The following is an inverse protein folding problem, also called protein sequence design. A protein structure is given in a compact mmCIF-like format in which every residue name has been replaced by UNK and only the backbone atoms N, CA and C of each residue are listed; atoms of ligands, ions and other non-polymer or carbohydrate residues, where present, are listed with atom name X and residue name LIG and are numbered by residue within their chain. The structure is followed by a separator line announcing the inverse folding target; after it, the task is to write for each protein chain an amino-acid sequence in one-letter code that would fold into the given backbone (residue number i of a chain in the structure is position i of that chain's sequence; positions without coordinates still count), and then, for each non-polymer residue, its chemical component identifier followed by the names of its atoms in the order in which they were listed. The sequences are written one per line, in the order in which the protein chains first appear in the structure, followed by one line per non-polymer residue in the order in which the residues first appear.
data_IF_429422482573
#
_entry.id   IF_429422482573
#
_cell.length_a   1.000
_cell.length_b   1.000
_cell.length_c   1.000
_cell.angle_alpha   90.00
_cell.angle_beta   90.00
_cell.angle_gamma   90.00
#
_symmetry.space_group_name_H-M   'P 1'
#
loop_
_entity.id
_entity.type
_entity.pdbx_description
1 polymer ?
#
# COMPACT_ATOMS: atom_id res chain seq x y z
N UNK A 1 -6.51 -6.37 -11.47
CA UNK A 1 -5.56 -7.02 -10.56
C UNK A 1 -6.73 -7.74 -9.49
N UNK A 2 -7.72 -6.73 -9.29
CA UNK A 2 -8.74 -7.34 -8.26
C UNK A 2 -10.24 -7.64 -8.80
N UNK A 3 -11.22 -8.65 -8.46
CA UNK A 3 -11.89 -8.98 -9.24
C UNK A 3 -13.03 -7.62 -9.37
N UNK A 4 -13.44 -7.80 -10.25
CA UNK A 4 -14.94 -7.45 -10.90
C UNK A 4 -15.83 -8.16 -9.59
N UNK A 5 -16.58 -7.73 -8.54
CA UNK A 5 -17.48 -8.24 -7.56
C UNK A 5 -18.40 -9.41 -8.15
N UNK A 6 -18.40 -9.66 -9.32
CA UNK A 6 -19.13 -10.73 -9.81
C UNK A 6 -18.49 -12.42 -9.53
N UNK A 7 -18.14 -12.52 -8.31
CA UNK A 7 -17.76 -13.12 -7.34
C UNK A 7 -18.65 -14.53 -7.52
N UNK A 8 -19.95 -14.17 -7.73
CA UNK A 8 -20.71 -15.67 -7.61
C UNK A 8 -20.66 -16.34 -8.50
N UNK A 9 -19.92 -16.25 -9.62
CA UNK A 9 -19.42 -17.60 -10.61
C UNK A 9 -19.75 -19.28 -10.15
N UNK A 10 -18.66 -18.82 -8.37
CA UNK A 10 -18.86 -20.01 -7.86
C UNK A 10 -17.35 -20.98 -7.56
N UNK A 11 -16.20 -20.29 -8.78
CA UNK A 11 -15.44 -21.40 -8.92
C UNK A 11 -14.67 -21.45 -8.41
N UNK A 12 -13.35 -22.40 -8.20
CA UNK A 12 -12.77 -22.22 -6.80
C UNK A 12 -11.65 -21.50 -7.13
N UNK A 13 -11.51 -20.95 -8.19
CA UNK A 13 -10.44 -19.49 -8.77
C UNK A 13 -11.20 -18.12 -7.77
N UNK A 14 -12.87 -18.35 -7.45
CA UNK A 14 -13.55 -17.16 -7.03
C UNK A 14 -13.12 -17.27 -5.05
N UNK A 15 -13.16 -18.31 -5.02
CA UNK A 15 -12.71 -18.66 -3.33
C UNK A 15 -11.14 -18.44 -3.27
N UNK A 16 -10.34 -19.11 -3.95
CA UNK A 16 -8.95 -18.79 -3.49
C UNK A 16 -8.79 -17.16 -3.50
N UNK A 17 -9.17 -16.58 -4.51
CA UNK A 17 -9.24 -14.97 -4.56
C UNK A 17 -9.65 -14.29 -3.11
N UNK A 18 -10.74 -14.63 -3.03
CA UNK A 18 -11.41 -14.12 -1.82
C UNK A 18 -10.06 -14.71 -0.66
N UNK A 19 -9.45 -15.74 -0.11
CA UNK A 19 -8.79 -16.15 1.27
C UNK A 19 -8.00 -15.71 0.68
N UNK A 20 -7.08 -15.11 -0.54
CA UNK A 20 -5.90 -14.36 -0.64
C UNK A 20 -6.37 -12.71 -0.09
N UNK A 21 -7.41 -12.33 -0.27
CA UNK A 21 -7.99 -11.32 -0.02
C UNK A 21 -8.12 -10.79 1.10
N UNK A 22 -8.41 -11.51 2.19
CA UNK A 22 -8.88 -11.46 3.21
C UNK A 22 -7.46 -11.95 4.46
N UNK A 23 -6.89 -12.11 3.74
CA UNK A 23 -5.10 -12.93 4.30
C UNK A 23 -4.68 -11.45 3.83
N UNK A 24 -4.47 -11.05 3.06
CA UNK A 24 -3.55 -9.52 2.55
C UNK A 24 -4.10 -8.51 3.39
N UNK A 25 -5.10 -8.06 3.43
CA UNK A 25 -6.49 -7.45 4.03
C UNK A 25 -5.37 -7.46 5.97
N UNK A 26 -5.92 -8.42 6.60
CA UNK A 26 -5.20 -8.53 7.46
C UNK A 26 -4.10 -8.75 8.20
N UNK A 27 -2.99 -8.56 7.23
CA UNK A 27 -1.72 -8.29 7.50
C UNK A 27 -1.77 -7.11 7.23
N UNK A 28 -1.76 -6.00 6.10
CA UNK A 28 -2.30 -4.65 6.68
C UNK A 28 -2.98 -4.29 7.99
N UNK A 29 -4.19 -4.81 8.42
CA UNK A 29 -4.60 -4.21 9.23
C UNK A 29 -3.62 -4.36 10.78
N UNK A 30 -2.42 -6.04 10.81
CA UNK A 30 -1.68 -5.87 11.67
C UNK A 30 -0.80 -4.91 11.61
N UNK A 31 -0.31 -4.60 10.51
CA UNK A 31 1.10 -3.53 10.15
C UNK A 31 -0.01 -1.89 10.65
N UNK A 32 -0.95 -1.44 10.39
CA UNK A 32 -1.52 -0.72 10.64
C UNK A 32 -1.51 -0.34 11.78
N UNK A 33 -2.44 -1.28 12.60
CA UNK A 33 -2.53 -1.14 14.37
C UNK A 33 -1.19 -0.89 15.17
N UNK A 34 -0.18 -1.77 14.17
CA UNK A 34 1.16 -1.80 14.94
C UNK A 34 1.60 -0.45 14.73
N UNK A 35 1.70 -0.03 13.48
CA UNK A 35 2.38 1.88 13.09
C UNK A 35 1.61 2.95 13.80
N UNK A 36 0.36 2.67 13.93
CA UNK A 36 -0.73 3.58 14.83
C UNK A 36 -0.41 3.99 16.84
N UNK A 37 1.01 2.73 16.89
CA UNK A 37 0.62 2.37 18.42
C UNK A 37 2.09 2.62 18.50
N UNK A 38 2.87 2.25 18.04
CA UNK A 38 4.37 2.25 17.98
C UNK A 38 5.21 2.99 17.21
N UNK A 39 4.90 3.90 16.03
CA UNK A 39 5.40 4.15 15.25
C UNK A 39 6.44 3.58 14.33
N UNK A 40 6.34 2.22 14.53
CA UNK A 40 7.43 0.97 14.13
C UNK A 40 6.68 0.45 13.29
N UNK A 41 7.14 -0.37 11.83
CA UNK A 41 6.88 -1.35 10.94
C UNK A 41 7.85 -2.72 11.52
N UNK A 42 7.59 -3.71 11.66
CA UNK A 42 8.21 -4.39 11.88
C UNK A 42 8.22 -5.32 10.79
N UNK A 43 10.07 -5.92 10.56
CA UNK A 43 10.06 -6.51 9.86
C UNK A 43 9.88 -7.82 9.57
N UNK A 44 10.03 -8.68 10.65
CA UNK A 44 9.43 -10.30 10.99
C UNK A 44 7.67 -10.08 10.35
N UNK A 45 6.98 -8.63 10.34
CA UNK A 45 5.64 -9.02 9.89
C UNK A 45 5.38 -8.73 8.56
N UNK A 46 6.42 -7.54 7.38
CA UNK A 46 6.37 -7.04 6.37
C UNK A 46 7.15 -8.10 5.70
N UNK A 47 8.22 -8.76 5.75
CA UNK A 47 9.25 -9.64 4.99
C UNK A 47 8.47 -11.15 4.31
N UNK A 48 7.52 -11.39 5.75
CA UNK A 48 6.51 -13.01 5.13
C UNK A 48 5.64 -12.48 4.25
N UNK A 49 5.05 -11.10 4.57
CA UNK A 49 3.99 -10.32 3.53
C UNK A 49 4.25 -10.12 2.45
N UNK A 50 5.55 -9.94 1.65
CA UNK A 50 5.98 -9.61 0.50
C UNK A 50 6.12 -11.00 -0.10
N UNK A 51 6.81 -11.90 0.63
CA UNK A 51 6.85 -13.40 -0.06
C UNK A 51 5.50 -13.70 -0.19
N UNK A 52 4.43 -13.91 0.64
CA UNK A 52 3.22 -14.61 0.70
C UNK A 52 2.34 -13.72 -0.77
N UNK A 53 2.48 -11.96 -1.05
CA UNK A 53 1.95 -11.66 -2.04
C UNK A 53 2.13 -12.23 -3.54
N UNK A 54 3.96 -12.08 -3.52
CA UNK A 54 4.42 -12.76 -4.50
C UNK A 54 3.83 -14.17 -5.21
N UNK A 55 3.64 -14.72 -4.29
CA UNK A 55 3.54 -16.86 -4.09
C UNK A 55 1.56 -16.56 -4.69
N UNK A 56 1.23 -15.44 -3.91
CA UNK A 56 -0.53 -15.44 -4.21
C UNK A 56 -0.79 -14.89 -5.55
N UNK A 57 0.26 -13.60 -5.39
CA UNK A 57 -0.33 -12.84 -7.36
C UNK A 57 0.45 -14.06 -8.06
N UNK A 58 1.41 -14.67 -8.16
CA UNK A 58 1.76 -15.66 -9.07
C UNK A 58 1.07 -16.77 -9.32
N UNK A 59 0.39 -17.36 -8.70
CA UNK A 59 -0.92 -18.80 -8.47
C UNK A 59 -1.91 -18.17 -8.94
N UNK A 60 -2.45 -16.83 -8.91
CA UNK A 60 -3.05 -16.30 -9.75
C UNK A 60 -2.91 -15.47 -11.09
N UNK A 61 -1.93 -15.95 -11.74
CA UNK A 61 -1.46 -16.04 -13.30
C UNK A 61 -0.65 -14.74 -13.39
N UNK A 62 -0.61 -13.80 -11.88
CA UNK A 62 0.04 -12.56 -12.82
C UNK A 62 1.60 -12.73 -13.01
N UNK A 63 2.24 -11.70 -13.87
CA UNK A 63 3.87 -12.27 -14.20
C UNK A 63 4.63 -11.18 -13.26
N UNK A 64 5.33 -12.36 -12.49
CA UNK A 64 6.25 -11.94 -11.82
C UNK A 64 7.26 -10.83 -12.07
N UNK A 65 7.34 -10.74 -12.85
CA UNK A 65 8.78 -9.66 -13.40
C UNK A 65 7.94 -8.07 -13.36
N UNK A 66 6.60 -8.32 -13.74
CA UNK A 66 5.34 -6.75 -13.59
C UNK A 66 5.57 -6.49 -11.98
N UNK A 67 5.15 -7.76 -10.85
CA UNK A 67 5.64 -7.76 -9.68
C UNK A 67 6.27 -6.97 -9.29
N UNK A 68 7.70 -7.24 -9.55
CA UNK A 68 8.85 -7.29 -8.89
C UNK A 68 8.69 -5.26 -9.15
N UNK A 69 9.14 -5.49 -10.52
CA UNK A 69 9.13 -4.19 -10.58
C UNK A 69 7.92 -2.96 -10.29
N UNK A 70 6.70 -3.45 -9.72
CA UNK A 70 6.16 -2.75 -9.44
C UNK A 70 6.28 -2.42 -7.48
N UNK A 71 7.20 -3.60 -7.16
CA UNK A 71 7.44 -3.50 -5.74
C UNK A 71 8.89 -2.38 -5.86
N UNK A 72 9.60 -3.07 -6.80
CA UNK A 72 11.00 -1.65 -7.32
C UNK A 72 10.86 -0.55 -7.06
N UNK A 73 9.50 -0.47 -7.78
CA UNK A 73 8.66 1.45 -7.61
C UNK A 73 8.49 1.61 -6.91
N UNK A 74 7.68 0.86 -5.69
CA UNK A 74 6.80 1.39 -4.35
C UNK A 74 8.56 1.83 -3.02
N UNK A 75 9.09 0.37 -3.15
CA UNK A 75 10.25 0.83 -2.50
C UNK A 75 11.52 1.16 -2.95
N UNK A 76 11.77 2.18 -4.14
CA UNK A 76 12.61 3.07 -4.69
C UNK A 76 11.67 3.74 -4.40
N UNK A 77 10.73 4.46 -4.43
CA UNK A 77 10.48 6.14 -4.31
C UNK A 77 10.64 6.31 -2.81
N UNK A 78 10.50 5.26 -1.82
CA UNK A 78 11.03 5.65 -0.34
C UNK A 78 12.52 5.08 -0.02
N UNK A 79 13.20 4.79 -0.71
CA UNK A 79 14.49 4.46 -0.64
C UNK A 79 15.16 5.80 -0.84
N UNK A 80 15.05 6.21 -2.36
CA UNK A 80 15.29 7.55 -2.55
C UNK A 80 15.03 9.27 -1.92
N UNK A 81 13.45 8.78 -1.13
CA UNK A 81 13.51 9.83 0.33
C UNK A 81 14.62 9.80 1.39
N UNK A 82 14.67 8.38 1.76
CA UNK A 82 15.21 8.02 2.69
C UNK A 82 16.97 8.74 2.25
N UNK A 83 17.33 8.24 1.24
CA UNK A 83 18.79 9.06 1.00
C UNK A 83 18.67 10.34 0.69
N UNK A 84 17.69 11.00 0.37
CA UNK A 84 18.10 12.33 0.14
C UNK A 84 17.79 12.96 1.71
N UNK A 85 16.93 12.57 2.68
CA UNK A 85 17.13 12.98 3.75
C UNK A 85 17.96 12.65 5.15
N UNK A 86 18.72 11.51 4.30
CA UNK A 86 19.55 10.61 5.21
C UNK A 86 18.23 10.44 6.67
N UNK A 87 17.63 9.66 6.40
CA UNK A 87 16.49 9.05 7.63
C UNK A 87 15.92 9.75 8.00
N UNK A 88 15.72 11.13 7.92
CA UNK A 88 15.09 12.14 9.10
C UNK A 88 13.39 12.10 8.35
N UNK A 89 13.09 12.24 6.84
CA UNK A 89 11.49 12.11 6.80
C UNK A 89 10.78 10.95 6.74
N UNK A 90 11.42 9.94 6.54
CA UNK A 90 10.94 8.54 6.20
C UNK A 90 11.78 7.45 7.10
N UNK A 91 11.21 6.09 7.31
CA UNK A 91 11.69 5.37 8.03
C UNK A 91 12.25 4.40 7.35
N UNK A 92 13.15 2.80 7.27
CA UNK A 92 13.16 2.29 7.07
C UNK A 92 12.14 0.96 6.67
N UNK A 93 11.15 1.36 7.84
CA UNK A 93 9.81 0.25 7.62
C UNK A 93 9.12 0.66 6.18
N UNK A 94 8.69 1.73 6.09
CA UNK A 94 8.28 2.42 4.74
C UNK A 94 8.83 1.88 3.52
N UNK A 95 10.07 1.81 3.41
CA UNK A 95 10.70 1.21 2.50
C UNK A 95 10.20 -0.21 1.94
N UNK A 96 10.16 -1.29 3.00
CA UNK A 96 9.73 -2.51 2.81
C UNK A 96 8.05 -2.75 2.90
N UNK A 97 7.52 -1.47 3.42
CA UNK A 97 6.35 -1.56 3.01
C UNK A 97 5.81 -0.95 1.90
N UNK A 98 6.29 -0.02 1.15
CA UNK A 98 6.31 0.11 -0.02
C UNK A 98 6.56 -0.83 -1.42
N UNK A 99 7.75 -1.51 -0.88
CA UNK A 99 7.66 -2.94 -1.73
C UNK A 99 6.70 -3.80 -1.83
N UNK A 100 6.27 -4.18 -0.54
CA UNK A 100 5.14 -5.07 -0.12
C UNK A 100 4.00 -4.74 -0.87
N UNK A 101 3.63 -3.50 -0.62
CA UNK A 101 2.14 -2.39 -1.81
C UNK A 101 2.69 -2.81 -3.24
N UNK A 102 3.78 -2.77 -3.75
CA UNK A 102 4.23 -2.92 -5.19
C UNK A 102 3.50 -4.19 -5.44
N UNK A 103 4.43 -5.21 -4.67
CA UNK A 103 4.01 -6.55 -5.15
C UNK A 103 2.85 -6.78 -4.90
N UNK A 104 1.75 -6.22 -3.66
CA UNK A 104 0.61 -6.73 -3.86
C UNK A 104 -0.47 -6.26 -4.66
N UNK A 105 -0.23 -4.65 -4.92
CA UNK A 105 -0.87 -4.42 -5.96
C UNK A 105 -0.41 -4.42 -7.35
N UNK A 106 0.48 -4.61 -7.93
CA UNK A 106 1.44 -4.09 -9.16
C UNK A 106 1.23 -3.08 -9.49
N UNK A 107 1.41 -2.71 -10.74
CA UNK A 107 1.48 -1.82 -11.82
C UNK A 107 0.07 -1.78 -12.67
N UNK A 108 -1.17 -0.62 -12.66
CA UNK A 108 -0.22 1.20 -12.03
C UNK A 108 -0.51 1.81 -10.58
N UNK A 109 -1.45 0.69 -10.33
CA UNK A 109 -2.53 0.34 -8.65
C UNK A 109 -1.13 1.43 -7.86
N UNK A 110 -0.30 0.63 -7.53
CA UNK A 110 1.15 0.78 -6.88
C UNK A 110 1.23 3.01 -6.69
N UNK A 111 1.08 3.29 -7.72
CA UNK A 111 1.15 4.95 -7.81
C UNK A 111 -0.19 5.68 -7.52
N UNK A 112 -1.04 4.96 -7.80
CA UNK A 112 -2.74 5.20 -7.08
C UNK A 112 -3.10 5.36 -5.70
N UNK A 113 -1.95 3.83 -4.96
CA UNK A 113 -1.80 4.07 -3.22
C UNK A 113 -0.90 4.96 -2.75
N UNK A 114 0.31 5.01 -3.51
CA UNK A 114 1.32 5.89 -3.33
C UNK A 114 0.71 7.11 -3.36
N UNK A 115 -0.26 7.76 -4.40
CA UNK A 115 -0.74 8.99 -4.46
C UNK A 115 -1.96 9.60 -3.32
N UNK A 116 -2.90 8.45 -2.73
CA UNK A 116 -3.51 8.48 -2.01
C UNK A 116 -3.00 8.44 -0.32
N UNK A 117 -1.84 7.91 -0.20
CA UNK A 117 -1.25 7.68 1.15
C UNK A 117 -0.68 9.53 1.59
N UNK A 118 -0.19 9.77 -0.01
CA UNK A 118 0.24 11.39 0.46
C UNK A 118 -0.72 12.51 0.65
N UNK A 119 -2.20 12.09 0.01
CA UNK A 119 -2.92 13.00 0.28
C UNK A 119 -3.87 12.74 1.75
N UNK A 120 -4.01 11.43 1.93
CA UNK A 120 -4.63 10.98 3.55
C UNK A 120 -3.45 11.82 4.63
N UNK A 121 -2.63 11.55 4.67
CA UNK A 121 -1.19 12.06 5.41
C UNK A 121 -1.11 13.04 5.38
N UNK A 122 -1.50 14.17 4.27
CA UNK A 122 -1.49 15.24 4.76
C UNK A 122 -2.71 16.06 4.80
N UNK A 123 -3.26 15.57 4.52
CA UNK A 123 -4.93 16.07 5.37
C UNK A 123 -4.93 16.25 6.61
N UNK A 124 -4.70 14.89 6.90
CA UNK A 124 -4.95 14.44 8.44
C UNK A 124 -3.73 16.00 9.20
N UNK A 125 -2.41 15.83 8.79
CA UNK A 125 -1.24 16.18 9.11
C UNK A 125 -1.59 17.57 9.63
N UNK A 126 -2.89 18.25 8.42
CA UNK A 126 -3.01 19.56 8.59
C UNK A 126 -3.88 19.90 9.12
N UNK A 127 -5.22 18.77 9.72
CA UNK A 127 -5.89 18.64 10.79
C UNK A 127 -5.01 18.91 12.20
N UNK A 128 -4.53 18.10 12.12
CA UNK A 128 -3.36 17.98 13.58
C UNK A 128 -2.71 18.94 13.61
N UNK A 129 -2.40 19.64 13.01
CA UNK A 129 -1.68 21.24 13.65
C UNK A 129 -2.36 22.05 13.52
N UNK A 130 -3.40 22.36 12.85
CA UNK A 130 -4.78 23.42 12.94
C UNK A 130 -5.33 23.28 14.21
N UNK A 131 -5.99 21.74 14.57
CA UNK A 131 -6.63 21.83 16.34
C UNK A 131 -5.30 21.60 17.41
N UNK A 132 -4.01 22.31 17.28
CA UNK A 132 -2.99 22.32 17.95
C UNK A 132 -2.44 20.73 18.85
N UNK A 133 -3.03 19.67 18.31
CA UNK A 133 -2.83 18.36 19.04
C UNK A 133 -1.41 17.94 18.25
N UNK A 134 -0.81 18.45 17.57
CA UNK A 134 0.73 18.29 16.94
C UNK A 134 1.25 19.65 16.70
N UNK A 135 2.79 19.10 16.97
CA UNK A 135 3.36 20.39 16.36
C UNK A 135 4.29 19.68 15.30
N UNK A 136 5.03 21.13 14.15
CA UNK A 136 5.84 20.29 13.12
C UNK A 136 6.76 19.34 13.30
N UNK A 137 7.43 19.21 14.23
CA UNK A 137 8.31 18.35 14.82
C UNK A 137 8.11 16.63 15.52
N UNK A 138 6.11 16.58 15.04
CA UNK A 138 5.65 15.57 16.20
C UNK A 138 6.01 14.81 15.00
N UNK A 139 6.51 13.39 15.24
CA UNK A 139 5.85 12.08 14.15
C UNK A 139 4.75 11.74 14.09
N UNK A 140 4.17 11.43 12.54
CA UNK A 140 3.06 11.02 12.57
C UNK A 140 3.25 9.62 12.06
N UNK A 141 2.35 8.55 12.52
CA UNK A 141 2.52 7.00 11.88
C UNK A 141 2.60 7.22 10.21
N UNK A 142 3.64 7.37 9.27
CA UNK A 142 2.94 7.21 8.05
C UNK A 142 2.71 6.10 7.28
N UNK A 143 2.86 4.56 8.31
CA UNK A 143 2.75 3.38 7.30
C UNK A 143 1.40 3.33 7.54
N UNK A 144 0.94 4.42 8.46
CA UNK A 144 -0.79 3.98 8.69
C UNK A 144 -1.53 4.53 7.53
N UNK A 145 -0.83 5.43 6.94
CA UNK A 145 -1.61 5.74 5.69
C UNK A 145 -1.44 4.72 4.72
N UNK A 146 -0.11 4.67 4.33
CA UNK A 146 0.05 3.84 3.16
C UNK A 146 -0.48 2.54 3.26
N UNK A 147 -0.76 1.62 4.61
CA UNK A 147 -1.61 0.39 4.65
C UNK A 147 -3.01 0.84 4.09
N UNK A 148 -3.46 1.95 4.88
CA UNK A 148 -5.03 2.79 4.14
C UNK A 148 -5.27 2.78 2.87
N UNK A 149 -4.56 3.32 2.53
CA UNK A 149 -4.30 3.75 0.73
C UNK A 149 -4.06 2.46 -0.02
N UNK A 150 -3.27 1.74 0.89
CA UNK A 150 -3.55 -0.12 -0.31
C UNK A 150 -4.49 -0.36 0.22
N UNK A 151 -5.39 -0.57 0.65
CA UNK A 151 -6.80 -1.20 1.05
C UNK A 151 -8.01 -0.51 0.14
N UNK A 152 -7.81 0.81 -0.08
CA UNK A 152 -8.64 1.45 -0.51
C UNK A 152 -8.24 1.05 -1.99
N UNK A 153 -7.05 1.09 -2.79
CA UNK A 153 -6.51 0.94 -3.84
C UNK A 153 -6.95 -0.62 -4.57
N UNK A 154 -6.85 -1.64 -3.08
CA UNK A 154 -7.30 -2.96 -3.18
C UNK A 154 -8.89 -3.02 -4.02
N UNK A 155 -9.65 -1.94 -3.07
CA UNK A 155 -11.02 -2.03 -3.20
C UNK A 155 -11.71 -1.12 -4.67
N UNK A 156 -10.98 -0.05 -4.67
CA UNK A 156 -11.24 0.83 -5.76
C UNK A 156 -10.70 0.89 -6.62
N UNK A 157 -9.17 0.39 -6.88
CA UNK A 157 -8.05 0.79 -7.92
C UNK A 157 -8.60 0.95 -9.07
N UNK A 158 -9.20 0.29 -9.90
CA UNK A 158 -9.30 -0.02 -11.20
C UNK A 158 -10.38 1.42 -11.48
N UNK A 159 -11.45 1.55 -10.62
CA UNK A 159 -12.10 2.65 -10.64
C UNK A 159 -11.36 4.06 -10.61
N UNK A 160 -10.23 3.75 -9.64
CA UNK A 160 -9.55 5.39 -9.32
C UNK A 160 -8.46 5.64 -10.75
N UNK A 161 -7.92 4.37 -10.72
CA UNK A 161 -7.43 4.60 -12.37
C UNK A 161 -7.99 5.18 -13.64
N UNK A 162 -9.42 4.07 -13.58
CA UNK A 162 -10.31 4.98 -15.11
C UNK A 162 -10.68 6.22 -14.80
N UNK A 163 -11.19 6.83 -13.70
CA UNK A 163 -11.41 8.11 -13.44
C UNK A 163 -10.29 9.40 -13.45
N UNK A 164 -9.08 8.46 -13.21
CA UNK A 164 -8.16 9.66 -13.38
C UNK A 164 -7.71 9.86 -14.73
N UNK A 165 -7.90 8.82 -15.35
CA UNK A 165 -7.19 8.89 -17.17
C UNK A 165 -8.75 9.40 -18.18
N UNK A 166 -9.92 9.42 -17.31
CA UNK A 166 -11.08 10.16 -17.94
C UNK A 166 -10.82 11.86 -17.59
N UNK A 167 -10.10 12.42 -16.63
CA UNK A 167 -9.63 13.70 -16.33
C UNK A 167 -8.41 14.23 -16.94
N UNK A 168 -7.38 13.68 -17.70
CA UNK A 168 -6.61 13.67 -18.30
C UNK A 168 -7.06 13.49 -20.42
N UNK A 169 -8.06 12.35 -20.43
CA UNK A 169 -8.45 12.57 -22.17
C UNK A 169 -9.10 13.95 -22.25
N UNK A 170 -9.37 15.23 -21.54
CA UNK A 170 -9.66 16.23 -22.35
C UNK A 170 -8.59 16.79 -23.16
#
# INVERSE_FOLDING_TARGET
IFPNLDILSGSWLDIWQLFVWFTMVSWLIIIFVYDLRHYLILDIVVIPAIVLALIFNFVLGFNILHLLLAGLVGGGFFLFQFLISKGKWIGGGDIRLGVFMGVLLGWPHILTALFLAYILGSVISIILLTTNKKHLTDKVPFGTFLTLATIITMLYGDWLVAWYWSILSF
#
